data_IF_208521443438
#
_entry.id   IF_208521443438
#
_cell.length_a   1.000
_cell.length_b   1.000
_cell.length_c   1.000
_cell.angle_alpha   90.00
_cell.angle_beta   90.00
_cell.angle_gamma   90.00
#
_symmetry.space_group_name_H-M   'P 1'
#
loop_
_entity.id
_entity.type
_entity.pdbx_description
1 polymer ?
#
# COMPACT_ATOMS: atom_id res chain seq x y z
N UNK A 1 -8.08 12.45 -14.43
CA UNK A 1 -8.79 11.51 -13.31
C UNK A 1 -9.60 10.82 -14.72
N UNK A 2 -10.47 11.36 -15.57
CA UNK A 2 -11.53 10.79 -16.09
C UNK A 2 -10.93 9.54 -17.14
N UNK A 3 -9.29 10.05 -17.64
CA UNK A 3 -8.73 9.64 -18.65
C UNK A 3 -8.18 7.65 -17.98
N UNK A 4 -8.24 8.26 -16.74
CA UNK A 4 -7.65 6.44 -16.20
C UNK A 4 -8.40 6.11 -15.92
N UNK A 5 -9.70 6.34 -15.44
CA UNK A 5 -11.16 5.75 -15.57
C UNK A 5 -11.49 5.09 -16.51
N UNK A 6 -11.32 5.77 -17.85
CA UNK A 6 -11.49 5.23 -19.35
C UNK A 6 -10.41 4.33 -19.31
N UNK A 7 -9.25 4.12 -19.21
CA UNK A 7 -8.23 3.07 -19.69
C UNK A 7 -8.79 1.83 -18.84
N UNK A 8 -8.96 2.00 -17.40
CA UNK A 8 -9.55 1.16 -16.80
C UNK A 8 -10.71 0.52 -16.95
N UNK A 9 -11.87 0.65 -17.62
CA UNK A 9 -13.16 0.48 -18.02
C UNK A 9 -12.65 -0.40 -19.40
N UNK A 10 -11.73 0.29 -20.76
CA UNK A 10 -11.15 -0.71 -21.53
C UNK A 10 -10.18 -1.60 -21.34
N UNK A 11 -10.26 -1.96 -20.11
CA UNK A 11 -9.25 -3.10 -19.60
C UNK A 11 -7.81 -2.81 -19.37
N UNK A 12 -7.49 -1.61 -20.05
CA UNK A 12 -5.91 -1.04 -19.91
C UNK A 12 -5.57 -1.69 -18.76
N UNK A 13 -4.25 -2.28 -18.63
CA UNK A 13 -3.89 -2.42 -17.68
C UNK A 13 -2.70 -1.76 -16.90
N UNK A 14 -3.20 -1.05 -15.71
CA UNK A 14 -2.63 -0.06 -14.66
C UNK A 14 -1.71 -0.54 -13.94
N UNK A 15 -0.78 0.44 -13.30
CA UNK A 15 0.28 0.49 -12.25
C UNK A 15 0.36 2.00 -11.24
N UNK A 16 0.31 1.27 -10.35
CA UNK A 16 0.91 2.50 -9.61
C UNK A 16 2.18 2.62 -9.65
N UNK A 17 2.56 4.26 -9.54
CA UNK A 17 3.68 4.81 -9.69
C UNK A 17 3.97 6.34 -10.08
N UNK A 18 4.31 6.95 -9.03
CA UNK A 18 3.92 8.35 -8.51
C UNK A 18 5.12 9.40 -9.47
N UNK A 19 6.31 8.63 -9.27
CA UNK A 19 7.28 9.62 -9.96
C UNK A 19 7.88 10.37 -8.85
N UNK A 20 7.40 10.81 -7.43
CA UNK A 20 7.59 11.83 -7.07
C UNK A 20 7.88 11.39 -5.17
N UNK A 21 7.93 12.19 -4.13
CA UNK A 21 8.37 11.96 -3.18
C UNK A 21 7.77 10.77 -2.78
N UNK A 22 8.81 9.57 -2.67
CA UNK A 22 8.33 8.60 -1.95
C UNK A 22 7.65 8.59 -0.72
N UNK A 23 7.44 7.41 0.00
CA UNK A 23 6.48 7.59 1.36
C UNK A 23 5.28 8.39 1.54
N UNK A 24 4.59 9.27 0.48
CA UNK A 24 3.60 10.01 0.60
C UNK A 24 2.85 10.16 -0.11
N UNK A 25 3.19 10.33 -1.82
CA UNK A 25 2.60 10.49 -2.93
C UNK A 25 1.66 9.26 -3.32
N UNK A 26 2.12 8.08 -3.05
CA UNK A 26 1.68 6.95 -3.55
C UNK A 26 0.40 6.67 -2.87
N UNK A 27 -0.41 6.91 -1.71
CA UNK A 27 -1.63 6.69 -1.08
C UNK A 27 -2.44 7.89 -2.08
N UNK A 28 -2.20 9.31 -2.35
CA UNK A 28 -2.44 9.83 -2.64
C UNK A 28 -2.76 9.49 -4.35
N UNK A 29 -2.12 8.97 -5.26
CA UNK A 29 -2.52 8.18 -6.27
C UNK A 29 -3.40 7.25 -6.59
N UNK A 30 -3.57 6.14 -4.96
CA UNK A 30 -4.64 5.28 -4.95
C UNK A 30 -5.84 6.28 -4.73
N UNK A 31 -5.83 7.26 -4.32
CA UNK A 31 -6.83 7.77 -3.76
C UNK A 31 -7.42 8.57 -5.05
N UNK A 32 -6.90 9.05 -6.01
CA UNK A 32 -7.24 9.44 -7.45
C UNK A 32 -7.36 8.50 -8.45
N UNK A 33 -7.22 7.22 -7.87
CA UNK A 33 -7.86 6.18 -9.12
C UNK A 33 -9.31 5.80 -8.12
N UNK A 34 -9.09 5.58 -6.91
CA UNK A 34 -10.41 5.48 -6.80
C UNK A 34 -11.32 6.69 -7.02
N UNK A 35 -11.22 8.07 -7.20
CA UNK A 35 -11.98 8.98 -7.67
C UNK A 35 -12.40 8.90 -8.96
N UNK A 36 -11.13 8.15 -9.87
CA UNK A 36 -11.53 7.79 -11.18
C UNK A 36 -12.70 6.69 -11.19
N UNK A 37 -13.42 6.19 -10.22
CA UNK A 37 -14.19 5.38 -10.36
C UNK A 37 -13.82 3.75 -10.40
N UNK A 38 -12.93 3.75 -10.26
CA UNK A 38 -11.77 2.48 -9.76
C UNK A 38 -12.27 1.94 -8.34
N UNK A 39 -13.07 0.60 -7.74
CA UNK A 39 -13.16 0.47 -6.83
C UNK A 39 -11.66 0.05 -5.31
N UNK A 40 -11.76 0.50 -4.60
CA UNK A 40 -10.48 0.69 -3.41
C UNK A 40 -9.82 -0.86 -3.73
N UNK A 41 -10.44 -2.16 -3.94
CA UNK A 41 -9.94 -3.17 -3.92
C UNK A 41 -9.71 -3.62 -5.02
N UNK A 42 -10.41 -3.06 -6.20
CA UNK A 42 -8.87 -2.95 -7.64
C UNK A 42 -7.91 -2.38 -7.32
N UNK A 43 -7.86 -1.15 -6.65
CA UNK A 43 -6.86 -0.01 -6.42
C UNK A 43 -5.70 -0.54 -5.86
N UNK A 44 -6.17 -1.53 -5.07
CA UNK A 44 -5.02 -2.14 -4.12
C UNK A 44 -4.30 -3.17 -4.79
N UNK A 45 -4.98 -3.95 -5.83
CA UNK A 45 -4.79 -5.10 -6.64
C UNK A 45 -4.05 -4.38 -7.53
N UNK A 46 -4.28 -3.21 -8.57
CA UNK A 46 -3.12 -2.61 -9.34
C UNK A 46 -1.72 -2.38 -8.19
N UNK A 47 -1.89 -2.25 -7.17
CA UNK A 47 -0.61 -1.41 -6.25
C UNK A 47 0.18 -2.51 -6.22
N UNK A 48 -0.64 -3.51 -5.83
CA UNK A 48 0.31 -5.14 -5.26
C UNK A 48 0.33 -6.23 -6.48
N UNK A 49 -0.60 -6.75 -6.81
CA UNK A 49 -0.16 -7.90 -7.62
C UNK A 49 -0.12 -7.69 -9.55
N UNK A 50 -0.88 -6.16 -10.05
CA UNK A 50 0.02 -5.81 -11.31
C UNK A 50 0.96 -5.54 -11.19
N UNK A 51 1.16 -4.64 -10.29
CA UNK A 51 2.72 -4.24 -9.70
C UNK A 51 4.23 -5.40 -9.87
N UNK A 52 3.64 -6.31 -9.15
CA UNK A 52 4.87 -7.11 -9.09
C UNK A 52 4.34 -8.54 -10.46
N UNK A 53 3.20 -8.35 -11.03
CA UNK A 53 3.17 -9.09 -12.38
C UNK A 53 4.11 -8.71 -13.39
N UNK A 54 3.98 -6.98 -13.43
CA UNK A 54 4.30 -6.64 -14.72
C UNK A 54 6.00 -6.16 -14.52
N UNK A 55 6.61 -6.09 -13.36
CA UNK A 55 7.68 -6.19 -12.80
C UNK A 55 8.43 -7.54 -12.99
N UNK A 56 7.65 -8.73 -13.44
CA UNK A 56 8.15 -9.92 -13.60
C UNK A 56 8.93 -10.57 -12.35
N UNK A 57 7.79 -9.79 -11.02
CA UNK A 57 8.48 -10.96 -9.49
C UNK A 57 7.37 -11.36 -8.76
N UNK A 58 5.88 -11.83 -9.71
CA UNK A 58 4.92 -12.15 -9.16
C UNK A 58 4.99 -13.45 -8.31
N UNK A 59 5.90 -14.74 -8.85
CA UNK A 59 6.79 -15.70 -8.18
C UNK A 59 6.86 -15.37 -7.09
N UNK A 60 7.47 -13.94 -6.56
CA UNK A 60 8.40 -14.58 -5.01
C UNK A 60 7.09 -12.88 -4.25
N UNK A 61 6.71 -12.04 -4.83
CA UNK A 61 5.49 -11.08 -4.44
C UNK A 61 4.39 -10.91 -5.06
N UNK A 62 3.74 -9.85 -4.39
CA UNK A 62 2.32 -9.07 -4.74
C UNK A 62 0.76 -10.05 -4.51
N UNK A 63 0.60 -11.01 -3.61
CA UNK A 63 -0.18 -11.46 -2.66
C UNK A 63 0.54 -12.12 -1.63
N UNK A 64 -0.57 -12.50 -0.49
CA UNK A 64 0.21 -13.13 0.72
C UNK A 64 -0.55 -14.84 0.08
N UNK A 65 0.38 -15.11 0.16
CA UNK A 65 0.44 -16.99 -0.02
C UNK A 65 2.23 -17.33 0.61
N UNK A 66 1.39 -18.51 1.00
CA UNK A 66 2.75 -19.48 1.47
C UNK A 66 3.59 -19.54 0.43
N UNK A 67 5.31 -19.54 0.62
CA UNK A 67 6.16 -19.78 0.10
C UNK A 67 7.04 -18.10 -0.95
N UNK A 68 5.77 -17.34 -0.77
CA UNK A 68 5.86 -15.94 -1.29
C UNK A 68 7.20 -15.29 -0.06
N UNK A 69 7.67 -13.98 -0.64
CA UNK A 69 8.16 -13.00 0.32
C UNK A 69 7.49 -12.24 1.64
N UNK A 70 7.72 -12.13 2.56
CA UNK A 70 6.39 -11.70 3.28
C UNK A 70 7.31 -9.67 3.43
N UNK A 71 6.73 -9.16 2.31
CA UNK A 71 6.19 -7.78 2.42
C UNK A 71 5.24 -7.65 2.36
N UNK A 72 5.13 -6.82 3.32
CA UNK A 72 3.34 -6.73 4.38
C UNK A 72 3.09 -5.47 4.65
N UNK A 73 2.08 -4.84 4.53
CA UNK A 73 1.65 -3.65 5.49
C UNK A 73 0.47 -3.82 6.18
N UNK A 74 0.59 -3.39 7.21
CA UNK A 74 -0.58 -3.50 7.94
C UNK A 74 -0.99 -1.74 8.33
N UNK A 75 -2.33 -1.84 8.00
CA UNK A 75 -2.91 -0.98 8.06
C UNK A 75 -4.37 -0.69 9.42
N UNK A 76 -4.29 0.51 9.81
CA UNK A 76 -5.61 0.08 11.28
C UNK A 76 -6.90 0.91 10.21
N UNK A 77 -7.69 0.11 9.50
CA UNK A 77 -9.22 -0.53 8.61
C UNK A 77 -9.05 -0.73 7.95
N UNK A 78 -10.06 -0.95 6.86
CA UNK A 78 -10.52 -1.46 6.02
C UNK A 78 -10.28 -0.42 4.57
N UNK A 79 -8.65 -0.88 3.72
CA UNK A 79 -8.34 -0.20 2.61
C UNK A 79 -9.86 -0.93 1.31
N UNK A 80 -9.98 -2.25 1.83
CA UNK A 80 -10.64 -2.82 0.61
C UNK A 80 -11.94 -1.90 0.56
N UNK A 81 -12.58 -0.97 1.39
CA UNK A 81 -13.50 -0.18 0.90
C UNK A 81 -13.18 1.36 1.09
N UNK A 82 -12.47 1.59 2.13
CA UNK A 82 -11.97 3.30 2.55
C UNK A 82 -9.94 3.04 1.81
N UNK A 83 -9.96 3.68 1.00
CA UNK A 83 -8.59 3.41 0.45
C UNK A 83 -7.88 4.21 1.53
N UNK A 84 -8.44 5.73 1.98
CA UNK A 84 -7.76 6.34 3.02
C UNK A 84 -6.81 5.57 4.35
N UNK A 85 -7.88 4.25 4.44
CA UNK A 85 -6.71 3.48 5.41
C UNK A 85 -5.30 2.91 5.41
N UNK A 86 -4.99 3.19 4.35
CA UNK A 86 -3.29 3.14 3.37
C UNK A 86 -2.74 4.60 4.25
N UNK A 87 -3.09 5.16 4.73
CA UNK A 87 -2.65 6.56 5.41
C UNK A 87 -2.42 6.67 7.25
N UNK A 88 -2.78 5.03 7.57
CA UNK A 88 -2.89 5.30 8.77
C UNK A 88 -2.22 3.33 8.94
N UNK A 89 -1.18 3.34 8.40
CA UNK A 89 0.37 2.62 8.26
C UNK A 89 0.23 2.02 10.00
N UNK A 90 0.06 0.55 10.52
CA UNK A 90 0.54 0.51 11.85
C UNK A 90 1.84 -0.16 11.32
N UNK A 91 2.24 -1.38 10.95
CA UNK A 91 3.41 -1.69 10.22
C UNK A 91 3.75 -1.75 9.15
N UNK A 92 4.75 -1.87 8.68
CA UNK A 92 5.47 -2.24 7.27
C UNK A 92 6.36 -3.46 7.46
N UNK A 93 6.16 -4.79 7.32
CA UNK A 93 6.93 -5.71 7.06
C UNK A 93 7.81 -5.87 5.43
N UNK A 94 8.99 -6.13 5.34
CA UNK A 94 9.58 -6.35 4.31
C UNK A 94 11.28 -6.85 4.94
N UNK A 95 11.92 -7.88 3.67
CA UNK A 95 12.79 -8.92 4.14
C UNK A 95 13.40 -9.07 5.64
N UNK A 96 11.63 -9.69 6.07
CA UNK A 96 11.85 -10.23 7.25
C UNK A 96 12.28 -8.98 8.44
N UNK A 97 12.13 -7.96 8.11
CA UNK A 97 12.60 -6.53 9.13
C UNK A 97 11.11 -5.72 9.70
N UNK A 98 10.57 -5.60 10.40
CA UNK A 98 9.36 -4.76 10.80
C UNK A 98 10.00 -3.93 11.00
N UNK A 99 9.36 -2.45 10.31
CA UNK A 99 9.84 -1.32 10.35
C UNK A 99 7.98 -0.33 10.81
N UNK A 100 8.62 0.12 12.03
CA UNK A 100 7.15 1.19 12.10
C UNK A 100 7.61 2.46 11.85
N UNK A 101 6.00 2.62 10.75
CA UNK A 101 5.97 3.82 10.23
C UNK A 101 6.00 5.23 11.11
N UNK A 102 5.33 5.47 12.37
CA UNK A 102 5.82 6.29 13.38
C UNK A 102 6.83 6.49 13.65
N UNK A 103 7.92 6.18 14.01
CA UNK A 103 9.03 6.41 14.10
C UNK A 103 9.36 7.59 12.87
N UNK A 104 9.20 6.45 11.51
CA UNK A 104 10.30 7.45 9.96
C UNK A 104 9.65 8.80 10.08
N UNK A 105 8.06 8.99 10.30
CA UNK A 105 7.47 10.18 10.41
C UNK A 105 7.78 10.87 11.45
N UNK A 106 8.28 10.50 12.86
CA UNK A 106 8.77 11.57 13.87
C UNK A 106 9.77 12.42 13.15
N UNK A 107 10.97 10.84 13.25
CA UNK A 107 12.16 11.22 12.48
C UNK A 107 12.14 12.53 11.38
N UNK A 108 11.30 12.52 10.65
CA UNK A 108 10.60 13.05 9.22
C UNK A 108 10.20 14.65 9.77
N UNK A 109 10.12 14.83 11.00
CA UNK A 109 9.12 15.96 11.86
C UNK A 109 7.68 16.34 11.33
N UNK A 110 7.68 14.84 10.90
CA UNK A 110 5.71 14.95 10.34
C UNK A 110 5.26 14.03 11.56
N UNK A 111 3.77 14.78 12.02
CA UNK A 111 3.02 13.93 12.60
C UNK A 111 2.79 12.52 12.38
N UNK A 112 2.55 11.55 13.03
CA UNK A 112 2.11 10.13 12.55
C UNK A 112 0.79 9.68 12.93
N UNK A 113 0.13 9.39 11.97
CA UNK A 113 -0.96 9.30 11.93
C UNK A 113 -1.79 7.67 12.68
N UNK A 114 -0.52 7.07 13.14
CA UNK A 114 -1.22 5.70 13.99
C UNK A 114 0.09 6.70 15.38
N UNK A 115 -0.49 6.61 16.51
CA UNK A 115 0.71 7.11 17.71
C UNK A 115 0.50 5.50 18.25
N UNK A 116 0.26 4.64 18.43
CA UNK A 116 0.36 3.32 19.26
C UNK A 116 0.71 2.22 18.63
N UNK A 117 1.66 1.74 18.83
CA UNK A 117 2.45 0.88 18.27
C UNK A 117 1.69 -0.65 18.62
N UNK A 118 1.58 -1.50 17.95
CA UNK A 118 0.64 -2.87 18.50
C UNK A 118 1.04 -3.46 19.10
N UNK A 119 0.63 -3.64 20.25
CA UNK A 119 0.73 -4.47 21.65
C UNK A 119 1.68 -5.69 21.01
N UNK A 120 1.82 -6.68 20.37
CA UNK A 120 2.89 -7.47 20.38
C UNK A 120 4.00 -7.63 19.97
N UNK A 121 4.89 -6.32 20.49
CA UNK A 121 6.21 -5.93 20.12
C UNK A 121 6.62 -6.66 21.27
N UNK A 122 6.03 -6.71 22.36
CA UNK A 122 6.75 -7.02 23.77
C UNK A 122 6.14 -8.45 24.28
N UNK A 123 5.99 -9.61 22.92
CA UNK A 123 5.81 -11.06 23.00
C UNK A 123 6.93 -11.95 22.07
N UNK A 124 7.55 -11.41 21.13
CA UNK A 124 8.65 -11.38 21.07
C UNK A 124 10.46 -11.91 21.33
N UNK A 125 10.13 -11.29 22.60
CA UNK A 125 11.77 -11.86 23.49
C UNK A 125 12.20 -13.12 23.86
#
# INVERSE_FOLDING_TARGET
IDFVGQMHRAGVPLLAGTDEMAGFTLQRELELYVQAGISPAEVLKIATWNGAKYSGVLTDRGSIEVGKLADLALVEGDPTTDITALRRMAIVVTQGRSIDPSRVFTELGIRPFVTTAPHWETSLQ
#
